data_IF_610266176936
#
_entry.id   IF_610266176936
#
_cell.length_a   1.000
_cell.length_b   1.000
_cell.length_c   1.000
_cell.angle_alpha   90.00
_cell.angle_beta   90.00
_cell.angle_gamma   90.00
#
_symmetry.space_group_name_H-M   'P 1'
#
loop_
_entity.id
_entity.type
_entity.pdbx_description
1 polymer ?
#
# COMPACT_ATOMS: atom_id res chain seq x y z
N UNK A 1 -4.16 -26.02 4.49
CA UNK A 1 -2.68 -25.87 4.84
C UNK A 1 -2.85 -24.89 6.17
N UNK A 2 -2.13 -24.99 6.97
CA UNK A 2 -2.64 -23.88 8.59
C UNK A 2 -1.60 -22.82 8.48
N UNK A 3 -2.17 -21.62 8.09
CA UNK A 3 -1.98 -19.88 8.43
C UNK A 3 -0.61 -20.01 9.05
N UNK A 4 -1.05 -20.55 10.65
CA UNK A 4 -0.18 -20.46 11.51
C UNK A 4 1.64 -20.79 11.24
N UNK A 5 1.95 -21.65 10.51
CA UNK A 5 2.84 -22.32 10.00
C UNK A 5 3.56 -21.49 8.63
N UNK A 6 4.67 -21.17 9.35
CA UNK A 6 5.64 -20.38 8.16
C UNK A 6 6.21 -21.15 7.20
N UNK A 7 6.36 -22.22 6.64
CA UNK A 7 6.36 -22.85 5.89
C UNK A 7 5.40 -23.41 5.11
N UNK A 8 3.83 -22.93 5.39
CA UNK A 8 2.29 -23.15 4.70
C UNK A 8 2.79 -22.38 3.34
N UNK A 9 3.63 -21.21 3.43
CA UNK A 9 3.47 -20.64 2.13
C UNK A 9 4.38 -21.07 1.47
N UNK A 10 5.65 -21.45 1.48
CA UNK A 10 6.26 -22.48 0.43
C UNK A 10 5.45 -23.59 -0.19
N UNK A 11 4.92 -24.47 0.92
CA UNK A 11 4.16 -25.29 0.59
C UNK A 11 2.85 -24.83 -0.56
N UNK A 12 2.53 -23.69 -0.23
CA UNK A 12 1.17 -23.11 -0.89
C UNK A 12 1.93 -22.41 -2.55
N UNK A 13 3.21 -21.95 -2.29
CA UNK A 13 3.80 -21.82 -3.78
C UNK A 13 4.24 -22.68 -4.44
N UNK A 14 4.59 -23.89 -3.90
CA UNK A 14 4.82 -25.18 -4.56
C UNK A 14 3.62 -25.90 -5.46
N UNK A 15 2.62 -25.58 -4.40
CA UNK A 15 1.40 -26.46 -5.06
C UNK A 15 0.75 -25.30 -6.22
N UNK A 16 1.56 -24.46 -6.35
CA UNK A 16 0.47 -23.06 -7.36
C UNK A 16 0.67 -23.85 -8.80
N UNK A 17 2.20 -24.08 -9.56
CA UNK A 17 2.71 -24.47 -10.82
C UNK A 17 1.59 -26.05 -11.09
N UNK A 18 1.74 -26.80 -10.12
CA UNK A 18 1.07 -28.29 -10.41
C UNK A 18 -0.12 -27.76 -11.26
N UNK A 19 -0.97 -26.99 -10.08
CA UNK A 19 -2.50 -27.21 -10.25
C UNK A 19 -2.80 -25.89 -11.63
N UNK A 20 -2.05 -24.73 -11.63
CA UNK A 20 -2.77 -24.02 -12.31
C UNK A 20 -1.95 -23.54 -13.47
N UNK A 21 -1.00 -23.89 -13.96
CA UNK A 21 -0.07 -23.35 -14.70
C UNK A 21 -0.01 -23.61 -16.30
N UNK A 22 -1.07 -24.60 -16.19
CA UNK A 22 -1.40 -25.48 -17.60
C UNK A 22 -2.78 -24.84 -17.68
N UNK A 23 -3.29 -23.95 -17.03
CA UNK A 23 -4.91 -23.26 -17.16
C UNK A 23 -4.63 -21.81 -18.29
N UNK A 24 -5.74 -21.47 -18.10
CA UNK A 24 -5.92 -19.98 -18.85
C UNK A 24 -5.11 -18.56 -17.72
N UNK A 25 -5.05 -17.74 -18.55
CA UNK A 25 -4.21 -16.82 -18.00
C UNK A 25 -5.16 -16.19 -16.71
N UNK A 26 -6.26 -16.49 -16.67
CA UNK A 26 -7.59 -15.65 -16.31
C UNK A 26 -7.93 -16.63 -15.05
N UNK A 27 -7.70 -18.48 -15.05
CA UNK A 27 -7.20 -19.38 -14.17
C UNK A 27 -6.14 -19.02 -13.57
N UNK A 28 -5.44 -18.86 -14.12
CA UNK A 28 -3.78 -18.46 -13.15
C UNK A 28 -3.67 -17.58 -12.18
N UNK A 29 -4.14 -16.36 -12.94
CA UNK A 29 -4.43 -15.39 -12.02
C UNK A 29 -5.37 -15.18 -10.87
N UNK A 30 -6.65 -15.48 -11.69
CA UNK A 30 -7.51 -16.17 -10.11
C UNK A 30 -7.23 -17.40 -9.01
N UNK A 31 -6.15 -18.15 -9.84
CA UNK A 31 -5.05 -19.36 -8.93
C UNK A 31 -4.52 -18.31 -7.61
N UNK A 32 -4.10 -17.12 -8.21
CA UNK A 32 -2.94 -16.28 -7.50
C UNK A 32 -3.57 -15.41 -6.50
N UNK A 33 -4.74 -14.76 -6.48
CA UNK A 33 -5.97 -14.46 -5.66
C UNK A 33 -5.87 -15.06 -4.68
N UNK A 34 -6.37 -16.55 -4.99
CA UNK A 34 -6.08 -17.71 -3.55
C UNK A 34 -4.99 -18.06 -2.77
N UNK A 35 -4.05 -17.34 -3.79
CA UNK A 35 -2.65 -17.79 -2.63
C UNK A 35 -2.80 -16.53 -2.42
N UNK A 36 -2.62 -15.01 -2.94
CA UNK A 36 -2.82 -13.86 -2.00
C UNK A 36 -3.32 -13.95 -0.74
N UNK A 37 -4.50 -14.44 -0.54
CA UNK A 37 -5.49 -14.17 0.16
C UNK A 37 -5.24 -15.24 1.22
N UNK A 38 -4.50 -16.10 0.84
CA UNK A 38 -3.95 -17.25 1.74
C UNK A 38 -2.71 -16.66 2.69
N UNK A 39 -2.19 -15.82 2.11
CA UNK A 39 -0.72 -14.80 2.38
C UNK A 39 -1.11 -14.05 3.39
N UNK A 40 -2.49 -13.06 3.19
CA UNK A 40 -2.78 -12.32 4.03
C UNK A 40 -3.07 -13.11 5.42
N UNK A 41 -4.09 -13.92 5.18
CA UNK A 41 -4.61 -15.22 6.71
C UNK A 41 -2.93 -15.24 7.54
N UNK A 42 -1.87 -15.97 6.55
CA UNK A 42 -0.98 -16.48 6.95
C UNK A 42 -0.15 -15.05 7.75
N UNK A 43 0.00 -14.19 7.06
CA UNK A 43 0.76 -12.65 7.80
C UNK A 43 -0.11 -12.32 9.09
N UNK A 44 -1.27 -12.45 9.27
CA UNK A 44 -1.81 -12.26 10.44
C UNK A 44 -1.90 -13.29 11.55
N UNK A 45 -2.13 -14.37 10.97
CA UNK A 45 -1.44 -15.87 11.85
C UNK A 45 -0.45 -15.33 12.61
N UNK A 46 0.80 -15.58 11.97
CA UNK A 46 2.20 -14.69 11.89
C UNK A 46 2.72 -13.83 13.23
N UNK A 47 1.84 -13.05 12.85
CA UNK A 47 1.95 -11.42 13.85
C UNK A 47 0.92 -11.81 15.34
N UNK A 48 -0.62 -12.62 15.23
CA UNK A 48 -0.90 -13.28 16.46
C UNK A 48 -0.15 -13.98 16.91
N UNK A 49 0.43 -14.85 16.45
CA UNK A 49 1.51 -15.69 16.89
C UNK A 49 2.71 -15.22 17.36
N UNK A 50 3.36 -13.86 16.85
CA UNK A 50 4.54 -13.22 17.49
C UNK A 50 4.25 -12.59 19.08
N UNK A 51 2.91 -11.84 19.06
CA UNK A 51 2.60 -11.46 20.13
C UNK A 51 3.01 -12.05 21.64
N UNK A 52 2.47 -13.77 21.02
CA UNK A 52 2.72 -14.19 22.51
C UNK A 52 4.31 -15.29 22.60
N UNK A 53 4.86 -14.35 21.08
CA UNK A 53 6.37 -15.01 21.34
C UNK A 53 7.41 -14.64 22.36
N UNK A 54 8.19 -15.51 23.36
CA UNK A 54 9.15 -15.00 23.97
C UNK A 54 10.01 -14.35 23.82
N UNK A 55 10.20 -14.14 22.16
CA UNK A 55 11.59 -13.69 21.23
C UNK A 55 11.57 -12.40 21.04
N UNK A 56 12.72 -11.80 20.81
CA UNK A 56 12.72 -10.22 20.79
C UNK A 56 13.01 -9.95 19.35
N UNK A 57 12.16 -9.47 19.11
CA UNK A 57 12.25 -8.90 17.53
C UNK A 57 12.86 -7.45 17.39
N UNK A 58 13.14 -6.81 18.20
CA UNK A 58 13.52 -5.84 18.36
C UNK A 58 15.21 -5.90 17.76
N UNK A 59 15.70 -6.64 18.13
CA UNK A 59 16.77 -7.04 17.80
C UNK A 59 16.89 -7.02 15.99
N UNK A 60 16.21 -7.96 15.59
CA UNK A 60 16.20 -8.15 14.01
C UNK A 60 15.60 -6.60 13.33
N UNK A 61 15.11 -5.83 14.05
CA UNK A 61 14.58 -4.28 13.62
C UNK A 61 15.80 -3.19 14.03
N UNK A 62 16.69 -3.45 14.95
CA UNK A 62 18.18 -2.87 14.79
C UNK A 62 19.03 -3.23 14.10
N UNK A 63 19.37 -4.95 13.94
CA UNK A 63 20.51 -5.29 12.85
C UNK A 63 19.74 -4.57 11.56
N UNK A 64 18.97 -5.16 10.89
CA UNK A 64 18.27 -5.28 9.55
C UNK A 64 17.82 -3.86 8.86
N UNK A 65 16.85 -2.98 9.80
CA UNK A 65 16.39 -2.04 9.13
C UNK A 65 16.95 -0.88 10.02
N UNK A 66 17.88 -0.31 11.08
CA UNK A 66 18.60 0.50 11.38
C UNK A 66 20.03 0.20 11.45
N UNK A 67 20.29 -0.78 10.53
CA UNK A 67 21.73 -0.90 10.40
C UNK A 67 23.05 -0.94 11.67
N UNK A 68 22.19 -0.96 12.87
CA UNK A 68 22.97 -1.21 13.91
C UNK A 68 23.17 -2.67 14.29
N UNK A 69 24.67 -2.45 14.38
CA UNK A 69 24.88 -3.84 15.23
C UNK A 69 24.10 -4.59 16.43
N UNK A 70 23.36 -5.52 16.37
CA UNK A 70 22.73 -6.40 17.51
C UNK A 70 23.13 -7.55 18.19
N UNK A 71 22.89 -7.87 19.31
CA UNK A 71 22.86 -9.33 19.57
C UNK A 71 22.25 -10.19 19.32
N UNK A 72 21.95 -10.74 17.69
CA UNK A 72 20.48 -11.52 17.52
C UNK A 72 20.94 -13.13 17.98
N UNK A 73 19.98 -13.18 18.72
CA UNK A 73 20.21 -14.70 19.35
C UNK A 73 20.03 -15.99 18.38
N UNK A 74 20.67 -17.19 18.68
CA UNK A 74 20.64 -17.67 17.70
C UNK A 74 19.49 -18.44 17.25
N UNK A 75 18.58 -18.58 18.12
CA UNK A 75 16.67 -18.98 18.09
C UNK A 75 16.31 -17.73 17.25
N UNK A 76 16.97 -16.66 17.38
CA UNK A 76 15.92 -15.63 16.48
C UNK A 76 16.40 -15.19 15.19
N UNK A 77 17.86 -15.20 15.16
CA UNK A 77 18.43 -15.71 13.85
C UNK A 77 17.45 -17.40 12.85
N UNK A 78 17.69 -18.33 13.59
CA UNK A 78 17.03 -19.29 13.01
C UNK A 78 15.50 -19.16 12.63
N UNK A 79 14.69 -18.66 13.23
CA UNK A 79 13.26 -17.70 13.18
C UNK A 79 13.58 -16.61 11.99
N UNK A 80 14.07 -15.33 11.75
CA UNK A 80 14.93 -15.01 11.07
C UNK A 80 14.84 -15.48 9.38
N UNK A 81 15.37 -16.78 9.45
CA UNK A 81 15.80 -17.45 8.11
C UNK A 81 14.83 -18.22 7.90
N UNK A 82 13.99 -18.71 8.89
CA UNK A 82 12.54 -19.23 8.44
C UNK A 82 11.67 -18.50 8.06
N UNK A 83 11.64 -17.14 8.12
CA UNK A 83 10.28 -16.36 7.76
C UNK A 83 10.79 -15.85 6.52
N UNK A 84 11.96 -15.28 6.27
CA UNK A 84 13.10 -15.08 5.00
C UNK A 84 12.47 -16.11 3.56
N UNK A 85 13.01 -17.11 4.36
CA UNK A 85 12.78 -18.78 3.42
C UNK A 85 11.22 -18.88 2.98
N UNK A 86 10.49 -18.38 3.17
CA UNK A 86 9.30 -18.72 3.27
C UNK A 86 8.22 -17.00 2.84
N UNK A 87 8.90 -16.60 2.67
CA UNK A 87 8.39 -15.00 1.98
C UNK A 87 7.79 -14.11 2.85
N UNK A 88 8.70 -13.60 4.49
CA UNK A 88 8.44 -12.99 5.64
C UNK A 88 9.23 -11.99 5.98
N UNK A 89 9.20 -11.08 6.52
CA UNK A 89 10.13 -10.31 6.51
C UNK A 89 9.88 -9.56 8.47
N UNK A 90 10.67 -9.12 9.12
CA UNK A 90 10.35 -8.48 10.45
C UNK A 90 10.63 -7.14 10.06
N UNK A 91 10.01 -6.03 9.85
CA UNK A 91 9.89 -5.07 9.96
C UNK A 91 9.79 -3.69 11.73
N UNK A 92 9.02 -2.48 10.99
CA UNK A 92 8.63 -1.86 12.25
C UNK A 92 7.81 -0.69 11.46
N UNK A 93 6.56 -0.51 12.41
CA UNK A 93 6.02 1.16 12.40
C UNK A 93 6.16 1.50 13.67
N UNK A 94 5.92 2.93 13.83
CA UNK A 94 5.70 3.65 15.38
C UNK A 94 6.63 2.77 16.51
N UNK A 95 7.99 2.38 16.47
CA UNK A 95 9.00 1.87 17.14
C UNK A 95 8.42 0.22 17.68
N UNK A 96 7.65 -0.25 17.16
CA UNK A 96 7.07 -1.83 17.25
C UNK A 96 7.25 -2.59 16.38
N UNK A 97 7.94 -4.10 16.32
CA UNK A 97 8.56 -4.87 15.59
C UNK A 97 6.92 -5.42 15.01
N UNK A 98 7.24 -5.97 13.81
CA UNK A 98 6.20 -6.47 13.36
C UNK A 98 6.39 -7.90 11.98
N UNK A 99 5.59 -8.67 11.90
CA UNK A 99 6.32 -9.30 10.67
C UNK A 99 5.46 -9.06 9.22
N UNK A 100 6.00 -8.80 8.14
CA UNK A 100 4.93 -8.75 7.08
C UNK A 100 5.13 -9.75 5.99
N UNK A 101 4.33 -9.50 4.86
CA UNK A 101 4.72 -9.86 3.83
C UNK A 101 6.08 -9.66 3.18
N UNK A 102 7.27 -10.40 2.18
CA UNK A 102 7.95 -10.21 1.72
C UNK A 102 7.57 -10.56 0.36
N UNK A 103 6.82 -8.99 -0.46
CA UNK A 103 6.72 -9.04 -2.04
C UNK A 103 7.68 -9.43 -2.82
N UNK A 104 8.99 -9.55 -2.47
CA UNK A 104 9.98 -9.82 -3.57
C UNK A 104 10.43 -11.33 -3.42
N UNK A 105 9.68 -11.66 -2.56
CA UNK A 105 9.89 -13.22 -3.01
C UNK A 105 8.53 -13.81 -3.75
N UNK A 106 7.91 -13.17 -3.74
CA UNK A 106 6.72 -13.41 -4.81
C UNK A 106 7.48 -13.55 -5.89
N UNK A 107 7.87 -12.40 -6.53
CA UNK A 107 8.40 -12.25 -8.07
C UNK A 107 9.04 -13.51 -8.70
N UNK A 108 10.28 -14.31 -8.32
CA UNK A 108 10.68 -15.25 -8.79
C UNK A 108 9.78 -16.38 -8.99
N UNK A 109 8.54 -16.75 -7.67
CA UNK A 109 7.59 -17.81 -7.99
C UNK A 109 6.76 -17.82 -8.99
N UNK A 110 6.34 -16.66 -8.75
CA UNK A 110 4.73 -16.33 -9.87
C UNK A 110 5.00 -15.78 -11.18
N UNK A 111 5.78 -15.16 -11.45
CA UNK A 111 5.93 -14.25 -12.35
C UNK A 111 5.58 -14.79 -14.01
N UNK A 112 6.19 -16.33 -13.85
CA UNK A 112 6.23 -16.73 -15.06
C UNK A 112 4.66 -17.34 -15.55
N UNK A 113 3.58 -17.58 -14.87
CA UNK A 113 2.51 -17.82 -14.60
C UNK A 113 1.58 -16.98 -14.51
N UNK A 114 1.57 -15.61 -14.00
CA UNK A 114 0.75 -14.41 -14.04
C UNK A 114 0.24 -13.68 -15.41
N UNK A 115 -0.91 -13.06 -16.10
CA UNK A 115 -0.83 -12.77 -16.67
C UNK A 115 -0.09 -11.27 -17.14
N UNK A 116 0.36 -10.35 -18.26
CA UNK A 116 0.85 -8.93 -17.88
C UNK A 116 -0.02 -7.90 -16.95
N UNK A 117 -1.12 -8.08 -16.87
CA UNK A 117 -2.13 -7.65 -15.82
C UNK A 117 -1.73 -7.51 -14.21
N UNK A 118 -2.07 -9.02 -13.96
CA UNK A 118 -1.70 -9.13 -12.56
C UNK A 118 -0.40 -9.38 -12.43
N UNK A 119 1.09 -9.11 -13.20
CA UNK A 119 2.15 -9.26 -13.17
C UNK A 119 2.32 -7.56 -12.57
N UNK A 120 1.85 -6.58 -13.50
CA UNK A 120 2.05 -5.19 -12.90
C UNK A 120 1.31 -4.39 -12.15
N UNK A 121 0.20 -5.20 -11.62
CA UNK A 121 -0.24 -5.05 -10.66
C UNK A 121 0.16 -5.53 -8.91
N UNK A 122 1.01 -6.65 -9.32
CA UNK A 122 2.20 -7.16 -8.15
C UNK A 122 3.18 -6.75 -7.92
N UNK A 123 3.79 -6.02 -9.36
CA UNK A 123 5.20 -5.60 -8.93
C UNK A 123 4.85 -4.03 -8.44
N UNK A 124 3.80 -2.93 -8.98
CA UNK A 124 3.20 -2.09 -8.33
C UNK A 124 3.27 -2.24 -6.84
N UNK A 125 2.06 -3.28 -6.17
CA UNK A 125 1.85 -3.54 -5.04
C UNK A 125 3.90 -4.07 -4.07
N UNK A 126 4.68 -4.82 -4.74
CA UNK A 126 5.75 -4.80 -4.39
C UNK A 126 6.58 -3.16 -4.25
N UNK A 127 6.79 -2.70 -5.40
CA UNK A 127 7.36 -1.28 -5.04
C UNK A 127 6.63 -0.23 -4.28
N UNK A 128 5.49 -0.56 -3.68
CA UNK A 128 4.74 0.28 -2.69
C UNK A 128 4.94 -0.29 -1.12
N UNK A 129 5.24 -1.45 -1.19
CA UNK A 129 5.41 -2.44 -0.04
C UNK A 129 6.96 -2.08 0.50
N UNK A 130 8.39 -1.70 -0.47
CA UNK A 130 9.75 -1.67 -0.57
C UNK A 130 9.94 0.06 0.20
N UNK A 131 8.54 0.89 -0.34
CA UNK A 131 8.85 2.75 -0.37
C UNK A 131 7.29 2.50 -0.12
N UNK A 132 6.84 2.34 1.59
CA UNK A 132 5.65 2.87 2.05
C UNK A 132 5.47 4.33 1.21
N UNK A 133 4.27 5.16 0.86
CA UNK A 133 3.45 6.27 0.28
C UNK A 133 3.17 7.00 2.05
N UNK A 134 3.00 6.03 3.14
CA UNK A 134 2.92 6.72 4.14
C UNK A 134 2.79 5.97 5.33
N UNK A 135 3.60 6.72 6.67
CA UNK A 135 3.69 5.56 7.83
C UNK A 135 3.52 6.48 9.05
N UNK A 136 3.24 6.32 10.33
CA UNK A 136 2.88 7.35 11.12
C UNK A 136 2.24 8.22 10.65
N UNK A 137 0.92 8.06 10.27
CA UNK A 137 -0.04 9.45 9.64
C UNK A 137 0.93 10.44 8.74
N UNK A 138 2.15 10.13 8.65
CA UNK A 138 3.08 10.90 7.77
C UNK A 138 3.15 10.59 6.22
N UNK A 139 3.44 11.37 5.12
CA UNK A 139 3.53 11.30 4.10
C UNK A 139 4.94 10.81 3.65
N UNK A 140 5.49 9.72 3.43
CA UNK A 140 6.97 9.43 3.30
C UNK A 140 7.71 9.61 1.97
N UNK A 141 6.51 10.22 0.84
CA UNK A 141 7.25 10.17 -0.61
C UNK A 141 7.43 11.78 -0.47
N UNK A 142 7.73 12.19 -2.01
CA UNK A 142 7.83 13.02 -2.34
C UNK A 142 6.66 13.24 -2.76
N UNK A 143 6.34 14.87 -3.06
CA UNK A 143 4.94 15.53 -3.82
C UNK A 143 4.88 15.17 -5.24
N UNK A 144 5.78 14.98 -5.54
CA UNK A 144 6.04 14.42 -7.06
C UNK A 144 5.07 12.81 -7.25
N UNK A 145 6.48 12.28 -6.49
CA UNK A 145 6.48 10.75 -6.53
C UNK A 145 4.47 10.04 -6.25
N UNK A 146 4.02 10.89 -4.62
CA UNK A 146 2.88 10.90 -4.43
C UNK A 146 1.56 11.10 -5.84
N UNK A 147 1.97 12.06 -6.80
CA UNK A 147 1.16 12.19 -7.38
C UNK A 147 1.73 11.11 -8.50
N UNK A 148 2.68 10.62 -9.29
CA UNK A 148 2.98 9.12 -9.86
C UNK A 148 2.27 8.57 -9.21
N UNK A 149 2.03 7.74 -8.10
CA UNK A 149 1.51 6.94 -7.49
C UNK A 149 0.16 7.07 -8.13
N UNK A 150 -0.64 7.89 -7.68
CA UNK A 150 -1.59 8.43 -7.65
C UNK A 150 -2.69 8.18 -9.26
N UNK A 151 -1.46 8.84 -10.23
CA UNK A 151 -2.05 8.81 -11.62
C UNK A 151 -1.94 7.52 -11.83
N UNK A 152 -0.63 6.77 -11.61
CA UNK A 152 -0.73 5.13 -11.80
C UNK A 152 -1.72 4.13 -11.02
N UNK A 153 -2.53 4.63 -10.28
CA UNK A 153 -3.62 3.39 -10.12
C UNK A 153 -5.08 3.97 -10.50
N UNK A 154 -4.90 5.22 -10.84
CA UNK A 154 -6.11 5.94 -11.69
C UNK A 154 -5.94 5.44 -13.40
N UNK A 155 -4.96 5.30 -14.00
CA UNK A 155 -4.64 4.60 -15.31
C UNK A 155 -4.65 3.09 -15.16
N UNK A 156 -4.30 2.40 -14.13
CA UNK A 156 -4.10 1.16 -14.23
C UNK A 156 -5.77 0.77 -13.95
N UNK A 157 -6.75 1.23 -13.07
CA UNK A 157 -8.09 1.24 -13.01
C UNK A 157 -9.21 1.25 -13.94
N UNK A 158 -8.68 2.69 -14.43
CA UNK A 158 -9.23 2.76 -15.79
C UNK A 158 -9.08 1.63 -16.93
N UNK A 159 -8.01 1.71 -17.00
CA UNK A 159 -7.50 0.75 -18.59
C UNK A 159 -7.88 -1.13 -18.59
N UNK A 160 -8.17 -1.54 -17.13
CA UNK A 160 -8.37 -2.71 -16.43
C UNK A 160 -9.39 -2.89 -16.06
N UNK A 161 -11.05 -2.53 -16.70
CA UNK A 161 -12.26 -2.63 -15.90
C UNK A 161 -12.36 -4.31 -15.65
N UNK A 162 -11.88 -4.92 -16.38
CA UNK A 162 -12.02 -6.49 -16.47
C UNK A 162 -10.71 -7.58 -15.49
N UNK A 163 -10.24 -7.18 -14.95
CA UNK A 163 -9.08 -7.35 -14.06
C UNK A 163 -10.06 -8.01 -12.84
N UNK A 164 -9.38 -9.42 -12.31
CA UNK A 164 -9.65 -9.99 -11.79
C UNK A 164 -9.99 -9.22 -10.01
N UNK A 165 -8.90 -8.43 -9.70
CA UNK A 165 -8.95 -7.63 -8.51
C UNK A 165 -9.12 -6.12 -8.90
N UNK A 166 -9.73 -6.06 -9.86
CA UNK A 166 -10.38 -4.39 -10.25
C UNK A 166 -11.07 -3.61 -9.23
N UNK A 167 -11.81 -4.32 -7.68
CA UNK A 167 -12.10 -3.89 -7.08
C UNK A 167 -11.22 -3.53 -6.27
N UNK A 168 -10.03 -4.28 -5.80
CA UNK A 168 -8.91 -3.63 -4.93
C UNK A 168 -8.13 -2.52 -5.60
N UNK A 169 -7.65 -2.54 -6.92
CA UNK A 169 -7.38 -1.68 -8.01
C UNK A 169 -8.29 -0.14 -7.68
N UNK A 170 -9.37 -0.42 -7.53
CA UNK A 170 -9.97 1.08 -7.44
C UNK A 170 -10.64 1.43 -6.20
N UNK A 171 -10.23 0.91 -5.64
CA UNK A 171 -10.13 0.86 -4.15
C UNK A 171 -8.54 1.37 -3.63
N UNK A 172 -7.58 1.09 -4.13
CA UNK A 172 -6.00 1.99 -4.42
C UNK A 172 -6.37 3.13 -4.68
N UNK A 173 -7.19 3.22 -5.85
CA UNK A 173 -7.09 4.51 -6.75
C UNK A 173 -8.06 5.89 -5.92
N UNK A 174 -8.91 5.14 -5.16
CA UNK A 174 -9.28 6.21 -4.37
C UNK A 174 -8.62 6.15 -3.01
N UNK A 175 -8.07 5.70 -2.69
CA UNK A 175 -7.17 5.75 -1.27
C UNK A 175 -6.56 6.72 -1.56
N UNK A 176 -5.48 6.40 -3.10
CA UNK A 176 -4.12 7.79 -3.16
C UNK A 176 -4.82 9.38 -3.31
N UNK A 177 -6.46 9.26 -4.36
CA UNK A 177 -6.96 10.04 -4.44
C UNK A 177 -7.75 10.70 -3.34
N UNK A 178 -7.81 10.31 -2.26
CA UNK A 178 -8.60 10.20 -0.95
C UNK A 178 -7.28 11.59 -0.37
N UNK A 179 -6.24 10.94 -0.11
CA UNK A 179 -5.39 11.39 0.75
C UNK A 179 -4.36 12.20 0.03
N UNK A 180 -4.78 12.29 -1.62
CA UNK A 180 -4.03 13.74 -1.97
C UNK A 180 -5.28 14.48 -1.45
N UNK A 181 -6.17 14.90 -1.72
CA UNK A 181 -6.98 16.01 -1.37
C UNK A 181 -7.11 15.99 0.02
N UNK A 182 -6.73 15.40 1.22
CA UNK A 182 -7.28 15.50 2.37
C UNK A 182 -6.19 15.62 3.24
N UNK A 183 -4.78 14.79 2.53
CA UNK A 183 -3.86 14.20 3.41
C UNK A 183 -3.84 13.43 4.73
N UNK A 184 -3.25 13.40 5.52
CA UNK A 184 -2.72 13.15 6.84
C UNK A 184 -2.29 13.92 7.97
N UNK A 185 -2.37 13.25 8.95
CA UNK A 185 -2.12 13.93 10.59
C UNK A 185 -0.50 14.90 10.61
N UNK A 186 0.37 13.88 10.31
CA UNK A 186 1.59 14.72 10.27
C UNK A 186 2.17 15.16 8.51
N UNK A 187 1.24 15.69 7.72
CA UNK A 187 1.33 15.49 6.65
C UNK A 187 0.34 16.26 5.93
N UNK A 188 -0.27 17.50 6.84
CA UNK A 188 -1.69 18.28 6.23
C UNK A 188 -1.82 19.04 5.81
N UNK A 189 -2.52 19.02 4.83
CA UNK A 189 -3.25 19.95 3.75
C UNK A 189 -3.26 21.28 4.19
N UNK A 190 -3.43 21.61 5.43
CA UNK A 190 -3.42 23.03 6.00
C UNK A 190 -2.12 22.96 7.21
N UNK A 191 -0.85 24.25 6.68
CA UNK A 191 0.19 24.26 7.34
C UNK A 191 -0.20 25.31 8.81
N UNK A 192 -0.34 24.51 9.81
CA UNK A 192 -0.40 25.35 10.95
C UNK A 192 0.46 26.73 11.25
N UNK A 193 1.70 26.58 10.89
CA UNK A 193 2.19 27.58 11.36
C UNK A 193 1.93 29.27 10.18
N UNK A 194 1.75 29.25 9.18
CA UNK A 194 1.15 30.04 8.29
C UNK A 194 -0.44 30.10 8.11
N UNK A 195 -0.76 28.94 8.43
CA UNK A 195 -2.57 29.11 8.54
C UNK A 195 -2.55 29.13 7.20
N UNK A 196 -2.57 28.17 6.03
CA UNK A 196 -2.62 28.32 4.62
C UNK A 196 -2.13 26.78 4.10
N UNK A 197 -2.43 26.97 2.95
CA UNK A 197 -2.29 25.55 1.87
C UNK A 197 -0.91 25.16 1.90
N UNK A 198 -0.53 23.95 2.56
CA UNK A 198 1.23 23.66 2.77
C UNK A 198 1.83 23.60 1.00
N UNK A 199 3.19 24.04 1.54
CA UNK A 199 3.71 23.76 -0.07
C UNK A 199 4.03 22.79 -0.52
N UNK A 200 3.50 21.14 0.38
CA UNK A 200 3.87 19.39 0.36
C UNK A 200 2.81 19.66 -0.87
N UNK A 201 1.14 19.94 -0.44
CA UNK A 201 0.23 19.91 -1.48
C UNK A 201 0.03 20.68 -2.56
N UNK A 202 0.56 22.57 -2.31
CA UNK A 202 0.60 23.25 -3.59
C UNK A 202 1.99 22.71 -4.52
N UNK A 203 2.58 22.03 -3.91
CA UNK A 203 3.19 21.61 -5.16
C UNK A 203 3.14 20.34 -5.94
N UNK A 204 2.49 19.28 -5.48
CA UNK A 204 2.08 18.21 -6.03
C UNK A 204 0.07 18.71 -6.70
N UNK A 205 -0.07 19.41 -6.26
CA UNK A 205 -1.44 19.45 -7.20
C UNK A 205 -0.95 20.61 -8.34
N UNK A 206 -0.04 21.58 -8.35
CA UNK A 206 0.26 21.94 -9.51
C UNK A 206 0.99 20.95 -10.02
N UNK A 207 2.42 20.11 -9.82
CA UNK A 207 2.63 19.49 -10.49
C UNK A 207 1.56 18.38 -11.24
N UNK A 208 0.26 17.79 -11.00
CA UNK A 208 -0.98 16.82 -10.98
C UNK A 208 -1.81 17.88 -12.21
N UNK A 209 -2.10 19.17 -11.90
CA UNK A 209 -2.52 19.88 -12.96
C UNK A 209 -1.25 20.31 -14.25
N UNK A 210 -0.26 20.21 -14.01
CA UNK A 210 0.81 20.34 -15.08
C UNK A 210 0.74 19.66 -16.06
N UNK A 211 1.12 18.50 -15.44
CA UNK A 211 1.94 17.13 -15.97
C UNK A 211 0.45 16.31 -16.42
N UNK A 212 -0.31 16.13 -15.94
CA UNK A 212 -1.88 15.66 -16.52
C UNK A 212 -2.96 16.42 -16.48
N UNK A 213 -3.18 17.81 -16.58
CA UNK A 213 -4.51 18.16 -17.05
C UNK A 213 -5.64 17.28 -17.19
N UNK A 214 -5.40 16.19 -18.32
CA UNK A 214 -7.01 15.81 -18.58
C UNK A 214 -7.08 14.61 -17.71
N UNK A 215 -6.43 13.99 -16.74
CA UNK A 215 -6.83 13.11 -15.87
C UNK A 215 -7.65 13.35 -14.67
N UNK A 216 -8.60 12.09 -14.48
CA UNK A 216 -9.86 12.37 -13.65
C UNK A 216 -8.97 13.15 -12.25
N UNK A 217 -8.34 12.49 -11.42
CA UNK A 217 -7.57 13.72 -10.48
C UNK A 217 -7.28 14.88 -10.27
N UNK A 218 -6.57 15.20 -11.63
CA UNK A 218 -6.52 16.98 -12.11
C UNK A 218 -8.18 17.55 -12.38
N UNK A 219 -9.43 16.80 -12.88
CA UNK A 219 -10.80 17.40 -12.82
C UNK A 219 -10.84 17.48 -11.04
N UNK A 220 -10.93 16.84 -10.20
CA UNK A 220 -11.15 17.30 -9.11
C UNK A 220 -10.28 18.09 -8.12
N UNK A 221 -9.11 17.93 -8.01
CA UNK A 221 -8.04 18.74 -7.36
C UNK A 221 -7.79 20.03 -8.15
N UNK A 222 -7.91 20.40 -9.50
CA UNK A 222 -7.83 21.86 -9.65
C UNK A 222 -8.53 22.72 -9.17
N UNK A 223 -9.82 22.50 -9.21
CA UNK A 223 -10.82 23.48 -8.96
C UNK A 223 -11.03 23.46 -6.96
N UNK A 224 -10.55 22.59 -6.43
CA UNK A 224 -10.24 22.36 -4.63
C UNK A 224 -8.37 22.70 -4.52
N UNK A 225 -8.12 22.64 -4.91
CA UNK A 225 -6.53 23.71 -5.17
C UNK A 225 -6.76 25.14 -5.26
N UNK A 226 -7.55 25.56 -5.96
CA UNK A 226 -7.94 26.77 -6.57
C UNK A 226 -8.75 27.93 -5.06
N UNK A 227 -9.84 26.91 -4.45
CA UNK A 227 -10.39 27.37 -3.19
C UNK A 227 -8.91 27.19 -2.25
N UNK A 228 -8.03 26.51 -1.70
CA UNK A 228 -7.18 26.42 -1.00
C UNK A 228 -5.87 27.96 -1.39
N UNK A 229 -5.93 28.15 -2.16
CA UNK A 229 -5.10 28.96 -2.94
C UNK A 229 -5.76 30.57 -2.19
N UNK A 230 -7.42 30.56 -2.42
CA UNK A 230 -7.85 31.82 -2.36
C UNK A 230 -8.50 31.96 -0.37
N UNK A 231 -7.38 30.80 0.01
CA UNK A 231 -8.18 30.75 1.48
C UNK A 231 -9.50 30.41 1.86
N UNK A 232 -10.45 29.92 0.54
CA UNK A 232 -11.90 30.01 0.60
C UNK A 232 -11.85 28.05 1.17
N UNK A 233 -11.73 27.82 2.62
CA UNK A 233 -12.22 26.40 3.49
C UNK A 233 -13.14 25.85 2.86
N UNK A 234 -14.29 26.97 3.34
CA UNK A 234 -15.73 26.07 2.74
C UNK A 234 -16.18 25.77 1.48
N UNK A 235 -15.55 26.76 0.09
CA UNK A 235 -15.27 25.97 -0.86
C UNK A 235 -15.05 24.36 -0.73
N UNK A 236 -13.70 24.52 -0.11
CA UNK A 236 -12.97 23.62 -0.54
C UNK A 236 -13.54 22.08 0.38
N UNK A 237 -14.06 22.30 1.67
CA UNK A 237 -14.92 21.26 2.14
C UNK A 237 -16.33 20.82 1.16
N UNK A 238 -16.93 21.83 0.71
CA UNK A 238 -17.95 21.69 -0.20
C UNK A 238 -17.68 21.15 -1.24
N UNK A 239 -16.73 21.25 -2.05
CA UNK A 239 -16.47 19.93 -3.62
C UNK A 239 -15.69 18.96 -2.63
N UNK A 240 -15.45 18.58 -1.26
CA UNK A 240 -14.83 17.38 -1.17
C UNK A 240 -15.77 16.51 -0.84
N UNK A 241 -17.14 17.26 -0.12
CA UNK A 241 -18.20 16.68 0.22
C UNK A 241 -19.16 16.17 -1.10
N UNK A 242 -18.77 16.76 -1.70
CA UNK A 242 -19.46 16.36 -3.50
C UNK A 242 -18.94 15.31 -3.78
N UNK A 243 -17.66 15.20 -4.01
CA UNK A 243 -16.58 13.98 -4.22
C UNK A 243 -16.91 12.83 -3.52
N UNK A 244 -17.12 12.90 -2.42
CA UNK A 244 -17.94 11.73 -1.44
C UNK A 244 -19.08 11.03 -1.71
N UNK A 245 -20.08 11.99 -2.02
CA UNK A 245 -21.42 11.78 -2.36
C UNK A 245 -21.45 10.52 -3.63
N UNK A 246 -21.04 11.71 -4.85
CA UNK A 246 -20.69 10.60 -6.23
C UNK A 246 -19.71 9.47 -6.28
N UNK A 247 -18.85 9.37 -5.01
CA UNK A 247 -18.12 7.91 -4.89
C UNK A 247 -16.63 8.26 -5.56
N UNK A 248 -16.35 8.97 -5.68
CA UNK A 248 -15.22 9.25 -6.17
C UNK A 248 -14.02 9.45 -5.83
N UNK A 249 -14.56 9.77 -4.12
CA UNK A 249 -13.21 9.55 -2.87
C UNK A 249 -13.85 8.65 -2.18
N UNK A 250 -13.15 8.04 -0.93
CA UNK A 250 -13.20 7.35 0.09
C UNK A 250 -13.95 8.16 1.17
N UNK A 251 -15.37 8.01 1.53
CA UNK A 251 -16.00 8.36 2.66
C UNK A 251 -15.48 7.50 3.63
N UNK A 252 -14.87 8.03 4.57
CA UNK A 252 -14.63 7.39 6.20
C UNK A 252 -15.49 7.25 7.03
N UNK A 253 -16.13 8.34 7.28
CA UNK A 253 -17.53 8.67 8.00
C UNK A 253 -16.92 10.35 8.63
N UNK A 254 -17.52 11.00 9.28
CA UNK A 254 -17.17 11.99 10.16
C UNK A 254 -16.89 11.30 11.66
N UNK A 255 -15.65 11.08 11.37
CA UNK A 255 -14.79 10.91 12.61
C UNK A 255 -14.50 11.89 13.39
N UNK A 256 -15.69 12.80 13.90
CA UNK A 256 -16.06 14.07 14.55
C UNK A 256 -17.39 14.40 15.17
N UNK A 257 -18.41 13.27 15.74
CA UNK A 257 -18.83 13.59 16.32
C UNK A 257 -18.83 12.70 17.38
N UNK A 258 -17.52 12.49 18.62
CA UNK A 258 -17.84 12.04 20.28
C UNK A 258 -16.46 13.23 21.02
#
# INVERSE_FOLDING_TARGET
MNPGDIESMTRAADRYAPVFARLSAEARDSGYTLFAAFYDRADSALNSTMEEDALDYEQLVTEDIRGIPANVSPKMKARNERLRANGFRVTSSEGMPYIEKDLAWVGPRFYRYLSPVMKAYVEQLRAEADNRFADDAAIMVTSKEFVERTIWWENFARGHRAFTLYGEAERMRKLYLTTLLEGVDNTSVLDYESNGLSTYYDSAWSYLATRYPKSEAAALIVPFHAAWRRSDTAAAGSLLRTYRQQGRVLDYGSDSDD
#
